data_IF_645791288637
#
_entry.id   IF_645791288637
#
_cell.length_a   1.000
_cell.length_b   1.000
_cell.length_c   1.000
_cell.angle_alpha   90.00
_cell.angle_beta   90.00
_cell.angle_gamma   90.00
#
_symmetry.space_group_name_H-M   'P 1'
#
loop_
_entity.id
_entity.type
_entity.pdbx_description
1 polymer ?
#
# COMPACT_ATOMS: atom_id res chain seq x y z
N UNK A 1 26.58 -2.18 9.32
CA UNK A 1 25.27 -1.84 10.50
C UNK A 1 25.33 -1.99 11.40
N UNK A 2 26.27 -3.14 12.09
CA UNK A 2 26.31 -3.35 13.35
C UNK A 2 26.84 -2.18 14.43
N UNK A 3 27.79 -1.30 14.00
CA UNK A 3 28.43 -0.35 14.87
C UNK A 3 27.48 1.14 14.68
N UNK A 4 26.54 1.52 13.90
CA UNK A 4 25.55 2.32 14.06
C UNK A 4 24.44 1.88 14.74
N UNK A 5 23.98 0.64 14.40
CA UNK A 5 22.98 -0.32 15.83
C UNK A 5 23.53 0.02 16.92
N UNK A 6 24.53 -0.29 17.58
CA UNK A 6 25.67 -0.25 18.56
C UNK A 6 25.67 0.92 19.38
N UNK A 7 25.64 2.26 18.47
CA UNK A 7 25.17 3.26 19.01
C UNK A 7 23.74 3.64 19.02
N UNK A 8 23.07 3.37 18.30
CA UNK A 8 21.48 3.72 18.66
C UNK A 8 20.81 2.84 19.97
N UNK A 9 21.13 1.54 19.74
CA UNK A 9 20.63 0.42 20.57
C UNK A 9 21.28 0.35 22.51
N UNK A 10 22.54 1.27 22.10
CA UNK A 10 23.62 1.15 23.44
C UNK A 10 24.48 2.53 23.58
N UNK A 11 23.72 3.44 24.63
CA UNK A 11 24.12 4.75 24.96
C UNK A 11 25.76 4.80 25.40
N UNK A 12 26.63 3.55 25.43
CA UNK A 12 27.72 3.51 26.10
C UNK A 12 28.74 2.60 25.92
N UNK A 13 28.54 2.17 24.21
CA UNK A 13 29.52 1.00 24.24
C UNK A 13 30.42 1.39 22.61
N UNK A 14 30.44 2.58 22.39
CA UNK A 14 30.36 3.64 20.76
C UNK A 14 31.87 3.90 21.12
N UNK A 15 33.21 3.21 20.59
CA UNK A 15 34.36 3.89 20.95
C UNK A 15 34.12 5.78 20.02
N UNK A 16 34.05 5.86 19.14
CA UNK A 16 33.60 7.53 18.71
C UNK A 16 32.69 8.42 19.66
N UNK A 17 32.09 8.07 20.01
CA UNK A 17 31.16 8.87 21.25
C UNK A 17 31.52 8.88 22.16
N UNK A 18 32.99 7.60 22.85
CA UNK A 18 33.56 7.96 23.95
C UNK A 18 34.57 8.92 24.09
N UNK A 19 35.60 9.07 22.21
CA UNK A 19 36.11 9.95 22.13
C UNK A 19 35.56 10.99 22.36
N UNK A 20 34.47 11.45 21.86
CA UNK A 20 33.95 12.60 21.62
C UNK A 20 33.29 13.35 22.84
N UNK A 21 32.98 12.43 23.89
CA UNK A 21 32.92 12.83 25.15
C UNK A 21 34.30 13.20 26.30
N UNK A 22 35.02 12.48 25.91
CA UNK A 22 36.62 13.09 26.02
C UNK A 22 36.76 14.28 25.47
N UNK A 23 36.75 14.66 24.23
CA UNK A 23 37.27 15.47 23.77
C UNK A 23 36.49 17.27 24.44
N UNK A 24 35.24 16.91 24.88
CA UNK A 24 34.70 18.05 25.93
C UNK A 24 35.34 18.79 26.94
N UNK A 25 36.13 17.46 27.64
CA UNK A 25 37.02 17.74 29.00
C UNK A 25 37.95 18.05 28.66
N UNK A 26 38.82 18.71 27.32
CA UNK A 26 40.19 18.71 26.90
C UNK A 26 40.62 20.34 27.16
N UNK A 27 41.40 20.76 27.57
CA UNK A 27 41.65 22.04 27.30
C UNK A 27 41.83 22.44 25.50
N UNK A 28 41.51 23.73 25.21
CA UNK A 28 42.33 24.23 23.79
C UNK A 28 43.72 24.41 23.76
N UNK A 29 43.84 24.01 22.54
CA UNK A 29 43.13 23.22 21.18
C UNK A 29 42.71 22.18 20.96
N UNK A 30 43.02 21.15 22.02
CA UNK A 30 42.97 19.69 22.00
C UNK A 30 41.52 19.24 21.82
N UNK A 31 40.64 19.94 22.59
CA UNK A 31 39.10 19.61 22.91
C UNK A 31 39.04 19.86 21.17
N UNK A 32 39.40 20.81 20.37
CA UNK A 32 38.75 21.01 18.77
C UNK A 32 39.19 19.61 17.91
N UNK A 33 40.81 19.55 18.42
CA UNK A 33 41.48 18.45 16.97
C UNK A 33 40.63 16.95 17.59
N UNK A 34 40.54 16.78 18.95
CA UNK A 34 39.87 15.36 19.09
C UNK A 34 38.53 15.31 18.46
N UNK A 35 37.75 16.26 19.17
CA UNK A 35 36.20 16.38 18.74
C UNK A 35 36.09 16.69 16.85
N UNK A 36 37.60 16.98 16.16
CA UNK A 36 36.68 17.12 14.89
C UNK A 36 37.44 15.51 14.08
N UNK A 37 38.03 15.42 14.86
CA UNK A 37 38.88 13.84 14.65
C UNK A 37 37.96 12.79 14.98
N UNK A 38 36.80 12.69 16.10
CA UNK A 38 36.02 11.99 16.46
C UNK A 38 34.57 11.89 15.57
N UNK A 39 34.37 13.78 14.48
CA UNK A 39 33.40 13.79 13.74
C UNK A 39 33.84 13.02 12.64
N UNK A 40 34.98 13.11 12.24
CA UNK A 40 35.30 12.64 10.60
C UNK A 40 35.23 10.93 10.57
N UNK A 41 35.60 10.40 11.87
CA UNK A 41 35.78 9.16 12.24
C UNK A 41 33.99 8.80 11.85
N UNK A 42 33.31 9.28 12.82
CA UNK A 42 31.72 9.51 12.72
C UNK A 42 31.47 9.21 11.19
N UNK A 43 31.63 10.02 10.60
CA UNK A 43 31.32 10.28 9.03
C UNK A 43 31.64 9.10 8.23
N UNK A 44 32.75 8.66 8.29
CA UNK A 44 33.23 7.44 7.58
C UNK A 44 32.25 6.43 8.07
N UNK A 45 32.23 6.12 9.45
CA UNK A 45 31.00 4.95 9.45
C UNK A 45 29.76 4.81 9.34
N UNK A 46 29.73 6.42 9.18
CA UNK A 46 27.82 7.07 8.65
C UNK A 46 27.84 6.10 7.31
N UNK A 47 28.76 6.87 5.95
CA UNK A 47 29.04 6.61 4.60
C UNK A 47 28.69 4.59 4.48
N UNK A 48 29.69 4.27 5.17
CA UNK A 48 29.69 2.85 4.80
C UNK A 48 28.28 1.76 5.27
N UNK A 49 27.78 2.94 6.48
CA UNK A 49 26.16 2.36 6.80
C UNK A 49 25.23 2.59 5.63
N UNK A 50 25.53 4.10 5.77
CA UNK A 50 24.07 4.43 4.12
C UNK A 50 24.45 3.39 3.23
N UNK A 51 25.94 3.01 2.68
CA UNK A 51 25.84 1.76 1.70
C UNK A 51 25.79 0.86 1.56
N UNK A 52 25.78 0.19 2.96
CA UNK A 52 25.50 -1.02 3.30
C UNK A 52 23.80 -1.56 3.48
N UNK A 53 23.69 -0.83 4.05
CA UNK A 53 21.54 -0.26 3.37
C UNK A 53 20.94 -0.14 2.34
N UNK A 54 21.68 0.71 1.12
CA UNK A 54 21.94 0.79 0.17
C UNK A 54 21.60 -0.69 -0.23
N UNK A 55 22.62 -1.44 -0.40
CA UNK A 55 22.77 -2.70 -1.02
C UNK A 55 21.32 -3.80 -0.07
N UNK A 56 21.23 -3.23 0.73
CA UNK A 56 20.20 -4.60 1.83
C UNK A 56 18.85 -3.64 0.94
N UNK A 57 18.61 -2.78 1.20
CA UNK A 57 17.20 -1.77 0.09
C UNK A 57 17.03 -2.41 -1.05
N UNK A 58 18.15 -2.59 -1.85
CA UNK A 58 17.86 -3.41 -3.22
C UNK A 58 17.90 -4.92 -3.50
N UNK A 59 18.67 -5.81 -2.66
CA UNK A 59 17.99 -6.85 -2.32
C UNK A 59 17.19 -7.30 -1.88
N UNK A 60 16.46 -6.99 -0.91
CA UNK A 60 15.49 -7.15 -0.02
C UNK A 60 14.08 -6.55 -0.25
N UNK A 61 14.51 -5.14 -0.77
CA UNK A 61 13.16 -4.90 -0.91
C UNK A 61 12.62 -4.30 -2.23
N UNK A 62 13.50 -3.61 -3.00
CA UNK A 62 13.54 -3.63 -4.55
C UNK A 62 12.94 -4.88 -5.19
N UNK A 63 14.14 -5.65 -5.23
CA UNK A 63 14.52 -6.99 -5.63
C UNK A 63 12.97 -7.33 -6.14
N UNK A 64 11.82 -7.36 -4.45
CA UNK A 64 10.93 -8.11 -4.48
C UNK A 64 9.55 -7.53 -4.79
N UNK A 65 9.83 -6.01 -4.79
CA UNK A 65 8.77 -5.14 -5.32
C UNK A 65 8.72 -5.34 -7.42
N UNK A 66 9.83 -5.01 -7.67
CA UNK A 66 9.92 -5.49 -9.26
C UNK A 66 9.69 -6.62 -9.81
N UNK A 67 10.46 -7.82 -8.55
CA UNK A 67 9.65 -9.39 -9.48
C UNK A 67 7.97 -9.17 -9.32
N UNK A 68 7.43 -8.89 -8.17
CA UNK A 68 6.02 -9.41 -7.60
C UNK A 68 5.27 -8.36 -7.57
N UNK A 69 5.40 -7.27 -7.46
CA UNK A 69 4.56 -6.26 -7.39
C UNK A 69 4.61 -5.17 -8.91
N UNK A 70 5.67 -4.34 -9.33
CA UNK A 70 5.49 -3.47 -10.14
C UNK A 70 5.04 -3.93 -11.67
N UNK A 71 4.81 -3.07 -12.28
CA UNK A 71 4.19 -3.52 -13.57
C UNK A 71 2.98 -4.38 -13.68
N UNK A 72 2.00 -5.02 -12.32
CA UNK A 72 1.22 -5.37 -11.91
C UNK A 72 -0.13 -4.80 -11.33
N UNK A 73 -1.38 -5.32 -11.80
CA UNK A 73 -2.68 -5.02 -11.08
C UNK A 73 -2.30 -5.38 -9.69
N UNK A 74 -2.66 -4.20 -8.72
CA UNK A 74 -3.48 -2.99 -8.72
C UNK A 74 -2.47 -1.85 -8.99
N UNK A 75 -0.96 -1.97 -8.92
CA UNK A 75 -0.08 -0.28 -9.35
C UNK A 75 -0.20 -0.58 -10.87
N UNK A 76 -0.38 -1.03 -11.40
CA UNK A 76 -0.30 -0.77 -13.08
C UNK A 76 -1.83 -1.17 -13.75
N UNK A 77 -3.02 -0.41 -13.24
CA UNK A 77 -4.22 0.07 -13.59
C UNK A 77 -4.27 -1.16 -15.76
N UNK A 78 -3.53 -0.92 -15.85
CA UNK A 78 -3.36 -1.14 -17.89
C UNK A 78 -3.36 -3.09 -17.33
N UNK A 79 -2.48 -3.49 -16.46
CA UNK A 79 -1.77 -4.82 -16.44
C UNK A 79 -3.13 -5.59 -16.46
N UNK A 80 -2.71 -6.90 -17.56
CA UNK A 80 -3.73 -7.94 -16.96
C UNK A 80 -3.56 -9.12 -15.90
N UNK A 81 -1.74 -9.05 -15.73
CA UNK A 81 -1.22 -9.59 -14.83
C UNK A 81 -1.47 -8.77 -13.74
N UNK A 82 -2.29 -10.10 -12.27
CA UNK A 82 -2.30 -9.55 -11.00
C UNK A 82 -1.61 -9.72 -10.29
N UNK A 83 -1.02 -8.93 -8.93
CA UNK A 83 0.13 -8.90 -7.78
C UNK A 83 -1.09 -10.39 -7.25
N UNK A 84 -0.03 -11.62 -6.83
CA UNK A 84 -0.56 -12.81 -6.02
C UNK A 84 -1.11 -12.06 -4.67
N UNK A 85 -2.05 -12.21 -3.78
CA UNK A 85 -2.26 -11.72 -2.68
C UNK A 85 -1.18 -12.19 -1.95
N UNK A 86 -0.66 -13.56 -1.86
CA UNK A 86 0.68 -14.02 -0.98
C UNK A 86 1.62 -13.34 -1.42
N UNK A 87 1.67 -12.38 -2.35
CA UNK A 87 2.89 -11.79 -2.38
C UNK A 87 3.11 -10.11 -1.99
N UNK A 88 1.50 -9.58 -1.89
CA UNK A 88 1.00 -8.60 -1.64
C UNK A 88 1.16 -8.56 -0.15
N UNK A 89 0.70 -9.64 0.91
CA UNK A 89 0.56 -9.74 2.17
C UNK A 89 2.07 -9.77 2.47
N UNK A 90 3.07 -10.74 1.72
CA UNK A 90 4.56 -10.84 2.02
C UNK A 90 5.29 -9.37 2.12
N UNK A 91 4.57 -8.71 1.07
CA UNK A 91 5.37 -7.34 1.03
C UNK A 91 4.84 -5.81 2.06
N UNK A 92 3.86 -5.75 2.25
CA UNK A 92 2.54 -4.97 2.84
C UNK A 92 2.53 -5.08 4.02
N UNK A 93 2.34 -6.35 4.52
CA UNK A 93 1.79 -7.10 5.77
C UNK A 93 2.64 -6.52 7.13
N UNK A 94 1.71 -6.55 8.08
CA UNK A 94 2.12 -6.17 9.34
C UNK A 94 3.33 -7.15 9.30
N UNK A 95 4.49 -6.23 9.81
CA UNK A 95 6.20 -7.62 9.86
C UNK A 95 6.41 -8.21 8.55
N UNK A 96 5.56 -7.65 7.18
CA UNK A 96 6.13 -7.63 6.15
C UNK A 96 7.32 -7.64 5.60
N UNK A 97 7.83 -7.59 4.05
CA UNK A 97 9.61 -7.06 3.78
C UNK A 97 10.04 -5.99 4.76
N UNK A 98 8.68 -4.62 4.14
CA UNK A 98 8.79 -3.13 3.97
C UNK A 98 8.78 -2.70 5.49
N UNK A 99 7.85 -3.48 6.24
CA UNK A 99 7.87 -3.36 7.60
C UNK A 99 8.77 -3.92 8.06
N UNK A 100 9.02 -4.94 7.96
CA UNK A 100 10.46 -5.30 8.62
C UNK A 100 11.57 -4.29 8.59
N UNK A 101 12.05 -4.51 6.96
CA UNK A 101 13.01 -2.84 6.74
C UNK A 101 13.56 -1.76 7.04
N UNK A 102 11.59 -1.30 7.42
CA UNK A 102 11.58 0.11 8.09
C UNK A 102 11.99 0.02 9.81
N UNK A 103 11.58 -1.07 10.13
CA UNK A 103 11.85 -1.11 11.53
C UNK A 103 13.12 -1.77 11.74
N UNK A 104 13.84 -2.34 11.18
CA UNK A 104 14.92 -2.44 11.57
C UNK A 104 16.41 -1.68 11.26
N UNK A 105 16.37 -1.08 10.38
CA UNK A 105 16.82 -0.01 9.35
C UNK A 105 16.51 1.08 9.14
N UNK A 106 15.42 1.32 8.92
CA UNK A 106 15.18 3.14 8.71
C UNK A 106 14.79 3.36 10.12
N UNK A 107 13.95 3.06 10.78
CA UNK A 107 13.26 3.39 12.10
C UNK A 107 14.30 4.53 12.90
N UNK A 108 15.76 3.59 13.50
CA UNK A 108 16.74 4.62 14.22
C UNK A 108 17.00 5.69 13.40
N UNK A 109 17.19 5.87 11.98
CA UNK A 109 17.79 7.07 11.34
C UNK A 109 16.90 7.69 11.55
N UNK A 110 15.23 7.77 11.12
CA UNK A 110 14.54 8.88 10.83
C UNK A 110 14.23 9.39 12.25
N UNK A 111 14.01 8.69 13.78
CA UNK A 111 13.67 8.71 14.59
C UNK A 111 14.80 9.90 15.37
N UNK A 112 15.99 9.39 14.95
CA UNK A 112 17.12 10.50 15.65
C UNK A 112 17.29 11.48 14.93
N UNK A 113 16.83 12.32 13.99
CA UNK A 113 16.71 13.03 12.92
C UNK A 113 18.09 12.69 11.99
N UNK A 114 18.62 11.58 12.16
CA UNK A 114 19.79 11.22 11.66
C UNK A 114 19.47 11.38 9.94
N UNK A 115 18.44 11.13 9.72
CA UNK A 115 17.73 11.40 8.03
C UNK A 115 18.86 12.97 7.66
N UNK A 116 19.74 13.73 8.16
CA UNK A 116 20.63 15.04 8.16
C UNK A 116 21.79 14.69 8.69
N UNK A 117 22.60 14.93 7.58
CA UNK A 117 24.12 14.79 8.32
C UNK A 117 24.65 16.32 8.55
N UNK A 118 25.47 16.20 9.14
CA UNK A 118 26.43 17.70 10.16
C UNK A 118 26.30 18.71 8.96
N UNK A 119 26.13 18.58 8.03
CA UNK A 119 26.28 19.53 6.64
C UNK A 119 24.81 19.94 6.33
N UNK A 120 23.62 19.50 7.40
CA UNK A 120 22.34 19.41 6.55
C UNK A 120 21.97 18.61 5.83
N UNK A 121 23.13 17.93 5.07
CA UNK A 121 22.35 16.98 3.87
C UNK A 121 21.92 15.90 4.12
N UNK A 122 20.61 15.56 3.39
CA UNK A 122 19.71 14.16 3.95
C UNK A 122 20.22 12.80 3.36
N UNK A 123 20.07 12.24 4.47
CA UNK A 123 20.71 10.48 4.17
C UNK A 123 20.10 9.52 3.95
N UNK A 124 18.79 9.97 4.22
CA UNK A 124 17.90 9.08 3.08
C UNK A 124 16.95 10.13 2.19
N UNK A 125 16.60 10.17 1.20
CA UNK A 125 16.06 10.41 0.05
C UNK A 125 14.68 10.91 0.37
N UNK A 126 14.02 12.29 0.01
CA UNK A 126 12.86 12.48 0.34
C UNK A 126 11.63 11.65 -0.39
N UNK A 127 11.62 11.24 -0.95
CA UNK A 127 11.04 10.70 -2.05
C UNK A 127 10.76 9.40 -1.27
N UNK A 128 11.69 8.43 -0.87
CA UNK A 128 11.63 7.47 -0.21
C UNK A 128 10.56 7.42 1.05
N UNK A 129 10.73 8.61 2.01
CA UNK A 129 10.04 8.74 2.87
C UNK A 129 8.67 8.77 2.66
N UNK A 130 8.30 9.59 1.05
CA UNK A 130 6.97 10.12 0.68
C UNK A 130 6.66 8.55 0.35
N UNK A 131 7.12 7.56 -0.41
CA UNK A 131 6.61 6.23 -0.66
C UNK A 131 6.44 5.22 0.87
N UNK A 132 7.28 5.15 1.70
CA UNK A 132 7.08 4.69 2.73
C UNK A 132 5.62 4.93 3.68
N UNK A 133 5.29 6.69 3.19
CA UNK A 133 3.94 6.86 3.70
C UNK A 133 3.04 6.58 3.01
N UNK A 134 3.30 6.32 1.71
CA UNK A 134 1.94 5.82 0.83
C UNK A 134 1.87 4.02 1.37
N UNK A 135 2.70 3.84 1.55
CA UNK A 135 2.66 1.90 1.34
C UNK A 135 2.01 1.75 2.92
N UNK A 136 2.59 2.58 4.16
CA UNK A 136 1.81 2.74 5.13
C UNK A 136 0.10 2.94 5.26
N UNK A 137 -0.25 3.56 3.86
CA UNK A 137 -1.67 4.03 4.03
C UNK A 137 -2.29 2.82 3.30
N UNK A 138 -1.68 2.01 2.13
CA UNK A 138 -1.94 0.80 1.36
C UNK A 138 -2.38 -0.01 2.89
N UNK A 139 -1.36 -0.67 3.53
CA UNK A 139 -0.94 -1.49 4.75
C UNK A 139 -2.39 -1.16 5.93
N UNK A 140 -2.77 0.02 5.68
CA UNK A 140 -3.66 0.43 6.24
C UNK A 140 -5.05 -0.15 6.24
N UNK A 141 -5.18 0.74 4.67
CA UNK A 141 -6.39 -0.05 3.78
C UNK A 141 -6.47 -1.27 4.17
N UNK A 142 -5.63 -2.35 3.84
CA UNK A 142 -6.16 -3.70 3.60
C UNK A 142 -5.47 -4.23 4.77
N UNK A 143 -4.98 -4.06 5.80
CA UNK A 143 -4.55 -5.62 6.74
C UNK A 143 -5.51 -4.67 8.24
N UNK A 144 -5.93 -5.40 8.68
CA UNK A 144 -6.65 -5.40 9.58
C UNK A 144 -5.57 -6.22 11.10
N UNK A 145 -5.45 -5.04 12.38
CA UNK A 145 -4.95 -6.47 13.30
C UNK A 145 -5.43 -7.55 13.54
N UNK A 146 -6.91 -7.69 13.47
CA UNK A 146 -7.65 -8.59 13.87
C UNK A 146 -8.09 -10.16 12.68
N UNK A 147 -8.09 -9.89 11.51
CA UNK A 147 -8.44 -10.38 10.16
C UNK A 147 -7.05 -10.73 9.24
N UNK A 148 -6.06 -9.90 9.55
CA UNK A 148 -5.04 -9.68 8.25
C UNK A 148 -5.57 -8.85 7.35
N UNK A 149 -5.09 -9.81 5.88
CA UNK A 149 -5.23 -9.46 5.13
C UNK A 149 -7.22 -9.23 4.89
N UNK A 150 -7.45 -8.16 4.62
CA UNK A 150 -8.62 -7.75 4.01
C UNK A 150 -9.82 -6.29 4.67
N UNK A 151 -10.71 -6.24 3.59
CA UNK A 151 -11.28 -4.81 3.48
C UNK A 151 -12.85 -5.15 3.92
N UNK A 152 -13.74 -4.26 4.38
CA UNK A 152 -14.87 -4.54 4.32
C UNK A 152 -15.90 -3.08 3.97
N UNK A 153 -17.10 -3.62 3.41
CA UNK A 153 -17.84 -2.29 3.05
C UNK A 153 -19.14 -2.67 2.73
N UNK A 154 -19.99 -2.19 2.77
CA UNK A 154 -21.32 -1.91 2.46
C UNK A 154 -21.61 -1.42 0.98
N UNK A 155 -22.88 -2.16 0.00
CA UNK A 155 -23.19 -1.66 -1.16
C UNK A 155 -24.55 -1.99 -0.82
N UNK A 156 -25.27 -1.33 -1.69
CA UNK A 156 -26.34 -1.06 -2.14
C UNK A 156 -27.11 -0.73 -3.44
N UNK A 157 -27.92 -1.26 -4.28
CA UNK A 157 -28.92 -0.99 -5.24
C UNK A 157 -29.83 0.39 -5.46
N UNK A 158 -29.11 1.35 -6.20
CA UNK A 158 -29.49 2.36 -6.12
C UNK A 158 -30.56 2.37 -7.27
N UNK A 159 -30.38 2.21 -8.37
CA UNK A 159 -31.41 2.15 -9.95
C UNK A 159 -30.75 1.22 -10.48
N UNK A 160 -31.60 0.68 -11.39
CA UNK A 160 -31.78 -0.20 -12.58
C UNK A 160 -32.42 0.49 -13.20
N UNK A 161 -32.29 0.48 -14.70
CA UNK A 161 -32.62 0.86 -15.70
C UNK A 161 -34.04 -0.01 -16.74
N UNK A 162 -35.41 0.79 -16.94
CA UNK A 162 -36.51 0.03 -16.93
C UNK A 162 -36.54 -1.25 -18.16
N UNK A 163 -35.66 -1.20 -18.87
CA UNK A 163 -35.41 -2.47 -19.96
C UNK A 163 -35.01 -3.44 -19.65
N UNK A 164 -34.28 -3.51 -18.13
CA UNK A 164 -33.82 -4.49 -17.73
C UNK A 164 -34.46 -5.24 -15.98
N UNK A 165 -35.13 -6.47 -15.84
CA UNK A 165 -36.03 -6.31 -15.13
C UNK A 165 -35.01 -7.18 -13.91
N UNK A 166 -33.57 -7.85 -13.72
CA UNK A 166 -32.86 -8.12 -13.14
C UNK A 166 -31.32 -7.61 -12.85
N UNK A 167 -31.03 -6.90 -12.29
CA UNK A 167 -29.54 -7.17 -11.89
C UNK A 167 -28.86 -8.27 -11.02
N UNK A 168 -28.09 -8.72 -10.92
CA UNK A 168 -26.96 -9.81 -10.40
C UNK A 168 -25.51 -9.10 -10.41
N UNK A 169 -25.48 -9.33 -9.26
CA UNK A 169 -23.37 -9.03 -8.80
C UNK A 169 -23.43 -9.73 -8.28
N UNK A 170 -21.86 -10.11 -8.36
CA UNK A 170 -21.58 -11.47 -8.22
C UNK A 170 -19.72 -10.78 -7.80
N UNK A 171 -19.54 -10.74 -6.41
CA UNK A 171 -18.25 -10.14 -6.18
C UNK A 171 -17.63 -11.41 -5.26
N UNK A 172 -16.68 -12.03 -5.69
CA UNK A 172 -15.84 -13.61 -5.19
C UNK A 172 -16.94 -14.34 -4.87
N UNK A 173 -18.62 -14.57 -5.14
CA UNK A 173 -19.02 -15.48 -4.58
C UNK A 173 -20.38 -15.00 -3.47
N UNK A 174 -20.27 -13.32 -2.99
CA UNK A 174 -21.27 -13.01 -2.28
C UNK A 174 -22.08 -12.15 -3.49
N UNK A 175 -23.44 -12.49 -3.59
CA UNK A 175 -24.13 -12.49 -4.67
C UNK A 175 -24.78 -11.09 -3.78
N UNK A 176 -25.52 -10.34 -4.79
CA UNK A 176 -26.58 -9.18 -4.73
C UNK A 176 -27.09 -9.10 -6.17
N UNK A 177 -28.66 -9.87 -5.68
CA UNK A 177 -30.04 -9.73 -6.89
C UNK A 177 -30.35 -8.46 -6.43
N UNK A 178 -30.96 -7.86 -7.14
CA UNK A 178 -31.77 -6.43 -7.49
C UNK A 178 -32.85 -6.78 -8.65
N UNK A 179 -34.18 -6.71 -8.56
CA UNK A 179 -35.68 -6.56 -9.30
C UNK A 179 -36.29 -5.46 -9.11
N UNK A 180 -36.03 -4.21 -9.39
CA UNK A 180 -36.74 -3.29 -9.20
C UNK A 180 -37.35 -3.71 -7.64
N UNK A 181 -37.04 -3.69 -6.15
CA UNK A 181 -37.71 -3.43 -5.36
C UNK A 181 -37.16 -2.74 -4.31
N UNK A 182 -37.10 -3.35 -2.98
CA UNK A 182 -36.37 -2.68 -1.70
C UNK A 182 -35.16 -2.36 -2.08
N UNK A 183 -34.47 -1.65 -2.33
CA UNK A 183 -33.01 -1.52 -1.73
C UNK A 183 -32.64 -2.01 -0.60
N UNK A 184 -32.39 -3.29 -0.15
CA UNK A 184 -31.13 -3.02 1.02
C UNK A 184 -29.88 -2.96 1.24
N UNK A 185 -28.92 -2.36 1.68
CA UNK A 185 -28.01 -2.55 2.11
C UNK A 185 -27.07 -3.94 2.25
N UNK A 186 -25.89 -4.38 2.05
CA UNK A 186 -25.15 -5.58 2.03
C UNK A 186 -23.75 -4.70 2.50
N UNK A 187 -23.58 -6.22 3.44
CA UNK A 187 -21.70 -6.27 3.93
C UNK A 187 -21.20 -7.03 3.13
N UNK A 188 -19.83 -6.56 2.27
CA UNK A 188 -18.87 -7.51 1.87
C UNK A 188 -18.21 -6.93 2.27
N UNK A 189 -16.98 -7.98 1.98
CA UNK A 189 -15.40 -8.36 2.04
C UNK A 189 -14.69 -8.38 0.72
N UNK A 190 -13.64 -8.18 0.87
CA UNK A 190 -12.57 -8.64 -0.23
C UNK A 190 -11.38 -8.58 0.63
N UNK A 191 -10.24 -9.91 0.43
CA UNK A 191 -10.71 -11.01 -0.63
C UNK A 191 -11.98 -11.97 0.40
N UNK A 192 -13.05 -12.18 -0.19
CA UNK A 192 -13.45 -13.28 0.13
C UNK A 192 -13.22 -14.79 0.03
N UNK A 193 -12.29 -14.77 -1.20
CA UNK A 193 -11.42 -15.95 -1.23
C UNK A 193 -9.98 -15.99 -1.42
N UNK A 194 -8.70 -16.92 -0.85
CA UNK A 194 -7.59 -16.35 -1.31
C UNK A 194 -6.94 -17.20 -2.39
N UNK A 195 -8.10 -18.17 -3.32
CA UNK A 195 -7.97 -18.44 -4.41
C UNK A 195 -7.76 -17.65 -5.59
N UNK A 196 -6.79 -18.03 -6.82
CA UNK A 196 -6.06 -17.36 -8.34
C UNK A 196 -7.65 -16.93 -9.17
N UNK A 197 -8.48 -18.19 -8.52
CA UNK A 197 -9.54 -18.05 -9.89
C UNK A 197 -11.01 -17.52 -9.73
N UNK A 198 -11.12 -16.32 -8.63
CA UNK A 198 -12.22 -15.72 -8.50
C UNK A 198 -12.79 -15.18 -9.32
N UNK A 199 -13.96 -14.81 -9.71
CA UNK A 199 -14.49 -13.79 -10.70
C UNK A 199 -15.56 -12.98 -9.60
N UNK A 200 -15.83 -11.40 -10.15
CA UNK A 200 -16.25 -10.79 -9.91
C UNK A 200 -17.23 -10.28 -11.12
N UNK A 201 -18.52 -10.40 -11.54
CA UNK A 201 -19.16 -9.90 -12.31
C UNK A 201 -20.56 -9.17 -11.99
N UNK A 202 -21.04 -7.87 -13.24
CA UNK A 202 -22.10 -7.70 -13.10
C UNK A 202 -22.98 -8.04 -14.26
N UNK A 203 -24.06 -8.87 -13.95
CA UNK A 203 -25.37 -9.14 -15.01
C UNK A 203 -26.48 -8.47 -15.45
N UNK A 204 -26.80 -8.02 -16.55
CA UNK A 204 -27.66 -7.50 -16.41
C UNK A 204 -28.75 -8.53 -17.11
N UNK A 205 -29.76 -8.55 -16.94
CA UNK A 205 -31.21 -9.24 -17.36
C UNK A 205 -32.02 -8.70 -18.16
N UNK A 206 -32.44 -8.58 -19.44
CA UNK A 206 -33.36 -7.64 -20.44
C UNK A 206 -34.90 -8.68 -19.99
N UNK A 207 -35.67 -7.56 -19.73
CA UNK A 207 -37.22 -7.53 -19.70
C UNK A 207 -37.78 -7.93 -20.74
N UNK A 208 -36.96 -7.73 -22.13
CA UNK A 208 -37.42 -8.27 -23.36
C UNK A 208 -37.59 -10.32 -23.14
N UNK A 209 -38.12 -11.13 -23.27
CA UNK A 209 -38.24 -12.25 -24.12
C UNK A 209 -37.35 -13.25 -24.69
N UNK A 210 -36.16 -14.01 -24.68
CA UNK A 210 -35.67 -14.68 -25.36
C UNK A 210 -34.41 -14.06 -25.55
N UNK A 211 -34.03 -12.51 -24.98
CA UNK A 211 -32.85 -12.14 -25.08
C UNK A 211 -31.94 -13.00 -23.77
N UNK A 212 -30.69 -13.21 -24.00
CA UNK A 212 -29.86 -13.57 -23.06
C UNK A 212 -29.44 -12.76 -22.00
N UNK A 213 -29.11 -12.50 -21.05
CA UNK A 213 -28.18 -11.60 -20.05
C UNK A 213 -27.05 -11.41 -20.22
N UNK A 214 -26.35 -10.48 -20.44
CA UNK A 214 -25.33 -9.72 -20.78
C UNK A 214 -24.48 -9.49 -19.24
N UNK A 215 -23.32 -9.54 -19.00
CA UNK A 215 -22.58 -9.37 -18.20
C UNK A 215 -20.86 -8.72 -18.47
N UNK A 216 -19.99 -7.66 -17.70
CA UNK A 216 -19.22 -7.46 -17.41
C UNK A 216 -18.50 -8.46 -16.39
N UNK A 217 -17.40 -9.03 -16.65
CA UNK A 217 -16.91 -10.08 -16.26
C UNK A 217 -15.36 -9.91 -16.06
N UNK A 218 -14.48 -9.58 -14.35
CA UNK A 218 -13.82 -10.29 -14.27
C UNK A 218 -12.88 -11.26 -13.49
N UNK A 219 -11.48 -11.53 -13.79
CA UNK A 219 -10.86 -12.65 -12.87
C UNK A 219 -10.07 -12.26 -12.93
N UNK A 220 -9.57 -13.33 -11.36
CA UNK A 220 -8.53 -13.04 -11.15
C UNK A 220 -8.57 -12.54 -9.04
N UNK A 221 -7.40 -12.76 -8.63
CA UNK A 221 -7.45 -11.92 -7.10
C UNK A 221 -7.92 -10.95 -6.82
N UNK A 222 -7.72 -9.87 -7.50
CA UNK A 222 -8.39 -8.74 -7.32
C UNK A 222 -9.48 -8.08 -8.42
N UNK A 223 -10.16 -9.14 -8.76
CA UNK A 223 -11.46 -9.37 -9.68
C UNK A 223 -12.64 -8.11 -9.20
N UNK A 224 -12.79 -7.90 -7.83
CA UNK A 224 -13.51 -7.34 -6.99
C UNK A 224 -13.17 -5.62 -7.37
N UNK A 225 -11.71 -5.08 -7.39
CA UNK A 225 -11.75 -4.04 -7.36
C UNK A 225 -11.39 -3.67 -9.08
N UNK A 226 -11.14 -4.40 -9.89
CA UNK A 226 -10.87 -4.18 -11.12
C UNK A 226 -12.64 -4.30 -11.50
N UNK A 227 -13.76 -4.42 -11.32
CA UNK A 227 -15.39 -4.89 -11.69
C UNK A 227 -15.46 -3.33 -10.73
N UNK A 228 -15.15 -2.79 -9.36
CA UNK A 228 -15.91 -1.47 -9.19
C UNK A 228 -14.57 -0.35 -9.90
N UNK A 229 -13.76 -0.49 -10.14
CA UNK A 229 -13.11 0.36 -10.73
C UNK A 229 -13.28 0.54 -12.33
N UNK A 230 -13.93 -0.20 -13.32
CA UNK A 230 -14.61 -0.52 -14.73
C UNK A 230 -15.90 0.00 -14.75
N UNK A 231 -16.61 0.67 -13.36
CA UNK A 231 -17.47 1.27 -13.62
C UNK A 231 -17.29 2.54 -13.62
N UNK A 232 -18.61 3.50 -13.89
CA UNK A 232 -18.53 4.98 -14.26
C UNK A 232 -19.09 5.53 -12.65
N UNK A 233 -17.71 6.43 -12.00
CA UNK A 233 -17.86 6.70 -10.56
C UNK A 233 -18.74 8.05 -10.87
N UNK A 234 -19.71 8.25 -9.32
CA UNK A 234 -20.52 9.44 -9.66
C UNK A 234 -21.03 9.38 -8.36
N UNK A 235 -21.81 10.77 -8.48
CA UNK A 235 -21.73 11.13 -6.79
C UNK A 235 -20.85 10.51 -5.36
N UNK A 236 -19.58 11.27 -5.75
CA UNK A 236 -17.98 10.99 -4.67
C UNK A 236 -18.50 11.76 -3.90
N UNK A 237 -18.98 11.24 -2.55
CA UNK A 237 -19.23 11.76 -1.25
C UNK A 237 -17.94 11.74 -0.54
N UNK A 238 -17.52 11.78 1.11
CA UNK A 238 -16.69 11.79 1.65
C UNK A 238 -16.73 9.94 2.44
N UNK A 239 -17.73 8.95 2.72
CA UNK A 239 -17.90 7.73 2.87
C UNK A 239 -18.62 6.84 1.80
N UNK A 240 -18.80 7.45 1.07
CA UNK A 240 -19.89 6.78 -0.18
C UNK A 240 -19.46 7.27 -1.35
N UNK A 241 -19.53 6.17 -2.43
CA UNK A 241 -19.33 6.82 -4.37
C UNK A 241 -21.09 5.90 -4.67
N UNK A 242 -20.95 6.49 -5.82
CA UNK A 242 -22.04 5.54 -6.83
C UNK A 242 -21.17 5.14 -7.95
N UNK A 243 -21.75 3.50 -8.23
CA UNK A 243 -20.66 3.09 -9.41
C UNK A 243 -22.14 2.50 -10.36
N UNK A 244 -21.39 3.20 -11.58
CA UNK A 244 -22.66 3.05 -12.47
C UNK A 244 -22.21 1.70 -13.64
N UNK A 245 -22.44 0.96 -14.08
CA UNK A 245 -22.48 -0.20 -15.06
C UNK A 245 -23.13 0.05 -16.11
N UNK A 246 -22.67 0.01 -17.16
CA UNK A 246 -23.52 0.01 -18.64
C UNK A 246 -23.30 -1.25 -19.40
N UNK A 247 -24.21 -1.93 -19.51
CA UNK A 247 -24.58 -3.58 -19.91
C UNK A 247 -25.62 -3.59 -21.18
N UNK A 248 -25.58 -3.88 -22.26
CA UNK A 248 -26.56 -4.36 -23.25
C UNK A 248 -27.63 -2.85 -23.19
N UNK A 249 -27.34 -1.74 -23.76
CA UNK A 249 -28.15 -0.67 -23.26
C UNK A 249 -28.86 -0.44 -22.23
N UNK A 250 -28.85 -1.07 -21.12
CA UNK A 250 -29.00 -1.04 -19.77
C UNK A 250 -27.85 -0.54 -19.07
N UNK A 251 -28.23 -0.12 -17.73
CA UNK A 251 -27.68 0.39 -16.42
C UNK A 251 -27.57 0.38 -15.20
N UNK A 252 -27.09 -0.08 -14.51
CA UNK A 252 -27.48 -0.35 -12.74
C UNK A 252 -26.06 0.62 -11.86
N UNK A 253 -26.79 1.22 -11.85
CA UNK A 253 -26.07 2.14 -10.48
C UNK A 253 -25.94 1.17 -8.85
N UNK A 254 -24.90 1.38 -8.26
CA UNK A 254 -24.96 0.38 -6.68
C UNK A 254 -24.18 1.71 -6.21
N UNK A 255 -24.55 2.31 -5.21
CA UNK A 255 -24.08 2.53 -4.22
C UNK A 255 -22.74 2.24 -3.14
N UNK A 256 -22.00 2.19 -2.95
CA UNK A 256 -21.03 1.42 -2.22
C UNK A 256 -20.29 2.65 -1.02
N UNK A 257 -21.04 1.98 0.00
CA UNK A 257 -20.13 2.70 1.52
C UNK A 257 -18.76 2.18 1.73
N UNK A 258 -17.77 2.67 2.49
CA UNK A 258 -16.81 2.40 3.14
C UNK A 258 -16.60 3.50 4.19
N UNK A 259 -15.49 3.36 5.00
CA UNK A 259 -14.64 4.31 5.66
C UNK A 259 -13.72 5.02 5.01
N UNK A 260 -14.04 6.56 5.12
CA UNK A 260 -12.72 7.31 4.42
C UNK A 260 -11.61 7.00 4.65
N UNK A 261 -10.87 6.43 5.68
CA UNK A 261 -9.45 6.13 6.07
C UNK A 261 -9.14 4.93 5.63
N UNK A 262 -9.99 3.80 5.06
CA UNK A 262 -10.06 2.33 4.86
C UNK A 262 -10.71 2.18 3.69
N UNK A 263 -10.68 2.94 2.29
CA UNK A 263 -11.26 2.85 1.00
C UNK A 263 -10.64 2.21 0.53
N UNK A 264 -10.94 0.79 -0.38
CA UNK A 264 -10.38 0.17 -1.10
C UNK A 264 -10.00 0.64 -2.46
N UNK A 265 -10.85 1.31 -3.18
CA UNK A 265 -11.42 1.81 -4.11
C UNK A 265 -10.79 3.53 -4.71
N UNK A 266 -10.15 3.99 -3.47
CA UNK A 266 -9.75 5.60 -3.58
C UNK A 266 -8.93 5.49 -4.82
N UNK A 267 -9.44 6.19 -5.92
CA UNK A 267 -8.61 6.57 -6.98
C UNK A 267 -6.41 6.87 -6.40
N UNK A 268 -6.16 6.62 -6.65
CA UNK A 268 -4.45 6.91 -6.59
C UNK A 268 -3.74 5.97 -5.79
N UNK A 269 -4.27 5.27 -4.74
CA UNK A 269 -3.84 4.74 -3.83
C UNK A 269 -2.71 3.70 -4.17
N UNK A 270 -2.87 3.20 -5.35
CA UNK A 270 -1.82 2.15 -5.84
C UNK A 270 -1.21 2.82 -6.85
N UNK A 271 -1.18 3.55 -7.60
CA UNK A 271 -0.74 4.48 -8.91
C UNK A 271 -0.06 5.75 -8.17
N UNK A 272 0.11 6.13 -6.93
CA UNK A 272 0.90 7.07 -6.57
C UNK A 272 2.41 6.25 -5.61
N UNK A 273 1.85 4.82 -5.69
CA UNK A 273 3.16 3.84 -5.34
C UNK A 273 4.13 2.88 -6.09
N UNK A 274 5.40 4.28 -5.66
CA UNK A 274 6.45 3.43 -7.18
C UNK A 274 7.64 3.44 -5.93
N UNK A 275 8.69 2.36 -6.13
CA UNK A 275 10.09 2.34 -5.04
C UNK A 275 10.67 2.89 -5.66
N UNK A 276 11.89 4.20 -5.59
CA UNK A 276 12.92 4.72 -5.70
C UNK A 276 13.96 2.93 -5.72
N UNK A 277 14.60 2.42 -6.48
CA UNK A 277 16.11 1.97 -6.71
C UNK A 277 17.26 2.30 -5.72
N UNK A 278 17.22 3.46 -4.95
CA UNK A 278 17.94 3.81 -4.33
C UNK A 278 17.51 4.92 -3.33
N UNK A 279 17.59 4.28 -2.25
CA UNK A 279 17.75 5.14 -0.91
C UNK A 279 18.29 6.40 -0.42
N UNK A 280 19.38 6.77 -0.44
CA UNK A 280 20.15 7.53 -0.48
C UNK A 280 20.33 8.29 -1.94
#
# INVERSE_FOLDING_TARGET
>A
MKAVQLRLDQNSSDPIFEVQQLAKNLPEPLNRWVGDLAEQAWRVVMMEAIQSLEVEWNETVVKQYHTYLAGRYPFDPKSQQDVPLSEFERFFGPKGTLDSFYQQNLKPFVDNNLSSGSDGQLLIRPDVLQQLTQAQKIRETFFSAQNGLGTQFAIEPVVLSGNKRRSVLNLDGQLLDYAHGRSNMVHLVWPNSMRAGVESKVTLVPDENGKSPRSITFSGPWAQLRLINAGELTNVGTNSFDVRFKVDGGEMTYRIHVDESDNPFAGGLFSKFTLPDTLY
#
